data_IF_994143092076
#
_entry.id   IF_994143092076
#
_cell.length_a   1.000
_cell.length_b   1.000
_cell.length_c   1.000
_cell.angle_alpha   90.00
_cell.angle_beta   90.00
_cell.angle_gamma   90.00
#
_symmetry.space_group_name_H-M   'P 1'
#
loop_
_entity.id
_entity.type
_entity.pdbx_description
1 polymer ?
#
# COMPACT_ATOMS: atom_id res chain seq x y z
N UNK A 1 -5.69 1.45 7.52
CA UNK A 1 -5.21 3.08 6.87
C UNK A 1 -4.66 4.11 7.96
N UNK A 2 -4.84 5.33 7.99
CA UNK A 2 -4.54 6.16 8.62
C UNK A 2 -5.14 6.76 9.91
N UNK A 3 -6.68 6.23 9.85
CA UNK A 3 -7.31 6.22 10.80
C UNK A 3 -7.89 4.49 11.85
N UNK A 4 -6.79 4.02 11.63
CA UNK A 4 -6.81 2.11 11.76
C UNK A 4 -7.08 2.51 13.74
N UNK A 5 -7.95 1.87 14.03
CA UNK A 5 -7.73 1.74 15.84
C UNK A 5 -6.89 0.29 16.29
N UNK A 6 -6.59 -0.20 15.47
CA UNK A 6 -6.47 -2.06 15.51
C UNK A 6 -4.68 -2.00 15.49
N UNK A 7 -4.55 -1.32 14.10
CA UNK A 7 -2.51 -1.61 13.94
C UNK A 7 -2.77 0.39 13.77
N UNK A 8 -1.64 0.59 13.70
CA UNK A 8 -1.32 2.00 14.01
C UNK A 8 -0.61 2.30 12.22
N UNK A 9 -1.02 2.98 11.90
CA UNK A 9 -0.15 3.37 10.36
C UNK A 9 1.45 3.42 10.31
N UNK A 10 1.60 4.26 11.75
CA UNK A 10 3.27 3.91 12.01
C UNK A 10 4.24 2.87 11.69
N UNK A 11 2.98 1.89 12.18
CA UNK A 11 4.26 0.67 12.93
C UNK A 11 4.82 0.10 11.52
N UNK A 12 4.17 -0.25 10.21
CA UNK A 12 4.22 -0.74 8.63
C UNK A 12 4.99 0.33 8.00
N UNK A 13 4.89 2.04 8.50
CA UNK A 13 5.65 2.72 8.07
C UNK A 13 7.11 2.85 8.33
N UNK A 14 7.48 2.51 9.53
CA UNK A 14 8.63 2.20 10.61
C UNK A 14 9.06 1.16 9.67
N UNK A 15 8.79 -0.25 9.36
CA UNK A 15 9.33 -0.97 8.64
C UNK A 15 9.59 -0.74 7.48
N UNK A 16 9.03 -0.33 6.62
CA UNK A 16 9.14 0.40 5.49
C UNK A 16 10.13 0.70 5.50
N UNK A 17 10.43 1.99 6.10
CA UNK A 17 11.43 2.77 5.95
C UNK A 17 12.92 1.95 6.51
N UNK A 18 12.80 1.37 7.47
CA UNK A 18 13.85 -0.13 8.01
C UNK A 18 14.50 -0.77 6.33
N UNK A 19 13.63 -1.42 5.72
CA UNK A 19 13.82 -2.10 4.40
C UNK A 19 13.91 -1.18 3.54
N UNK A 20 13.68 -0.09 3.18
CA UNK A 20 14.56 0.93 2.04
C UNK A 20 16.03 1.29 2.96
N UNK A 21 16.12 1.26 4.21
CA UNK A 21 18.00 1.37 4.64
C UNK A 21 19.02 -0.02 3.91
N UNK A 22 18.23 -1.18 4.50
CA UNK A 22 19.03 -1.98 4.10
C UNK A 22 18.77 -2.91 2.28
N UNK A 23 17.83 -2.04 1.47
CA UNK A 23 17.21 -2.19 0.50
C UNK A 23 18.64 -2.43 -0.98
N UNK A 24 18.76 -3.47 -0.96
CA UNK A 24 19.65 -4.02 -2.63
C UNK A 24 19.46 -4.27 -3.55
N UNK A 25 18.16 -4.24 -4.07
CA UNK A 25 17.07 -4.46 -4.99
C UNK A 25 17.12 -3.05 -5.76
N UNK A 26 17.13 -3.14 -7.07
CA UNK A 26 16.29 -2.00 -7.96
C UNK A 26 15.22 -1.89 -7.97
N UNK A 27 14.07 -2.91 -7.42
CA UNK A 27 12.91 -3.10 -7.43
C UNK A 27 11.98 -1.55 -6.46
N UNK A 28 10.82 -1.54 -7.13
CA UNK A 28 10.51 -0.33 -6.48
C UNK A 28 9.76 -1.31 -4.71
N UNK A 29 9.87 0.04 -3.70
CA UNK A 29 9.79 -0.67 -2.50
C UNK A 29 8.29 0.63 -1.86
N UNK A 30 7.35 0.04 -1.74
CA UNK A 30 6.54 1.51 -2.09
C UNK A 30 5.77 1.25 -0.40
N UNK A 31 5.37 2.05 0.46
CA UNK A 31 4.48 2.97 1.45
C UNK A 31 3.35 3.15 0.89
N UNK A 32 1.88 2.88 1.11
CA UNK A 32 1.12 3.56 0.43
C UNK A 32 -0.38 2.96 1.72
N UNK A 33 -0.37 4.40 1.94
CA UNK A 33 -1.58 4.62 3.56
C UNK A 33 -3.05 4.97 2.74
N UNK A 34 -4.07 4.49 2.71
CA UNK A 34 -5.27 5.43 2.40
C UNK A 34 -5.43 6.16 3.60
N UNK A 35 -5.67 7.62 3.50
CA UNK A 35 -5.95 8.44 4.73
C UNK A 35 -7.00 8.78 5.22
N UNK A 36 -7.95 8.49 4.66
CA UNK A 36 -9.30 8.40 4.83
C UNK A 36 -10.06 6.62 5.79
N UNK A 37 -9.07 6.17 5.70
CA UNK A 37 -9.48 4.19 6.10
C UNK A 37 -9.00 4.15 7.42
N UNK A 38 -9.96 3.42 8.09
CA UNK A 38 -9.87 2.31 9.43
C UNK A 38 -8.85 1.11 8.83
N UNK A 39 -9.36 0.17 9.78
CA UNK A 39 -8.75 -1.44 9.83
C UNK A 39 -9.37 -2.28 8.40
N UNK A 40 -10.35 -1.97 8.32
CA UNK A 40 -11.14 -2.46 7.07
C UNK A 40 -10.88 -1.96 5.76
N UNK A 41 -10.33 -0.71 5.36
CA UNK A 41 -10.16 0.13 4.29
C UNK A 41 -11.20 1.12 4.03
N UNK A 42 -10.77 1.63 2.83
CA UNK A 42 -12.18 2.53 2.70
C UNK A 42 -13.54 2.01 2.30
N UNK A 43 -14.41 2.53 2.67
CA UNK A 43 -15.73 2.22 3.07
C UNK A 43 -16.59 2.01 1.61
N UNK A 44 -17.09 1.04 1.24
CA UNK A 44 -18.31 1.15 0.19
C UNK A 44 -17.44 0.74 -1.24
N UNK A 45 -18.49 -0.20 -1.81
CA UNK A 45 -18.18 -0.87 -2.80
C UNK A 45 -17.02 -0.16 -3.95
N UNK A 46 -17.62 0.92 -4.62
CA UNK A 46 -16.15 1.73 -5.55
C UNK A 46 -14.70 1.81 -4.71
N UNK A 47 -14.43 1.86 -3.39
CA UNK A 47 -13.53 2.64 -2.58
C UNK A 47 -12.28 0.66 -2.57
N UNK A 48 -12.89 -0.17 -2.35
CA UNK A 48 -12.74 -1.26 -2.16
C UNK A 48 -12.37 -1.65 -3.48
N UNK A 49 -12.92 -1.44 -4.91
CA UNK A 49 -12.43 -1.88 -6.32
C UNK A 49 -11.77 -0.80 -6.56
N UNK A 50 -11.38 0.28 -6.07
CA UNK A 50 -10.21 1.04 -6.36
C UNK A 50 -8.82 1.13 -5.63
N UNK A 51 -8.75 0.41 -4.43
CA UNK A 51 -7.74 0.30 -3.48
C UNK A 51 -7.51 -1.83 -4.20
N UNK A 52 -8.26 -2.70 -4.76
CA UNK A 52 -7.95 -3.60 -5.34
C UNK A 52 -7.16 -3.34 -7.33
N UNK A 53 -7.81 -2.74 -7.41
CA UNK A 53 -7.42 -2.04 -8.88
C UNK A 53 -5.84 -1.54 -9.35
N UNK A 54 -5.63 -0.57 -8.32
CA UNK A 54 -4.32 -0.13 -7.54
C UNK A 54 -3.00 -1.18 -7.29
N UNK A 55 -3.69 -2.24 -6.47
CA UNK A 55 -2.96 -3.40 -6.29
C UNK A 55 -2.63 -3.99 -7.69
N UNK A 56 -3.26 -4.56 -8.10
CA UNK A 56 -3.42 -5.17 -9.81
C UNK A 56 -2.27 -4.19 -10.68
N UNK A 57 -2.24 -2.88 -10.66
CA UNK A 57 -2.11 -1.91 -11.08
C UNK A 57 -0.23 -1.88 -11.45
N UNK A 58 0.09 -2.19 -9.90
CA UNK A 58 1.54 -1.92 -9.44
C UNK A 58 1.68 -3.72 -9.67
N UNK A 59 1.60 -4.84 -9.47
CA UNK A 59 2.18 -5.78 -10.34
C UNK A 59 2.30 -5.68 -11.48
N UNK A 60 1.40 -5.87 -12.21
CA UNK A 60 0.84 -5.70 -13.85
C UNK A 60 2.41 -4.78 -14.30
N UNK A 61 2.65 -3.54 -13.35
CA UNK A 61 3.44 -2.62 -13.58
C UNK A 61 4.34 -3.05 -13.62
N UNK A 62 5.16 -3.68 -12.40
CA UNK A 62 6.40 -4.76 -12.40
C UNK A 62 6.65 -5.66 -13.53
N UNK A 63 5.81 -5.81 -13.89
CA UNK A 63 5.88 -7.23 -14.90
C UNK A 63 5.94 -6.34 -16.62
N UNK A 64 5.66 -5.21 -16.33
CA UNK A 64 6.32 -4.43 -18.00
C UNK A 64 4.51 -5.21 -18.79
N UNK A 65 3.27 -5.39 -18.00
CA UNK A 65 1.90 -5.79 -18.85
C UNK A 65 0.95 -4.46 -18.25
N UNK A 66 1.35 -3.14 -18.10
CA UNK A 66 0.86 -1.15 -18.24
C UNK A 66 0.80 -1.58 -19.87
N UNK A 67 -0.52 -1.08 -20.52
CA UNK A 67 -0.83 -0.56 -21.61
C UNK A 67 -0.76 0.53 -22.05
#
# INVERSE_FOLDING_TARGET
GYHDSQVQYWEPMKYVAKLREYKTSANPLIFDCNMDAGHGGGSGRSNERLEVAKVYAFILGLEGIIK
#
